data_IF_386038463810
#
_entry.id   IF_386038463810
#
_cell.length_a   1.000
_cell.length_b   1.000
_cell.length_c   1.000
_cell.angle_alpha   90.00
_cell.angle_beta   90.00
_cell.angle_gamma   90.00
#
_symmetry.space_group_name_H-M   'P 1'
#
loop_
_entity.id
_entity.type
_entity.pdbx_description
1 polymer ?
#
# COMPACT_ATOMS: atom_id res chain seq x y z
N UNK A 1 9.61 3.77 -8.17
CA UNK A 1 8.05 2.81 -7.72
C UNK A 1 8.39 2.19 -6.40
N UNK A 2 7.58 1.99 -5.75
CA UNK A 2 7.90 0.84 -4.39
C UNK A 2 7.06 -0.24 -4.50
N UNK A 3 7.12 -1.46 -3.76
CA UNK A 3 6.28 -2.52 -4.15
C UNK A 3 6.14 -3.16 -2.46
N UNK A 4 4.82 -3.22 -2.22
CA UNK A 4 4.46 -3.45 -0.63
C UNK A 4 3.72 -5.02 -0.80
N UNK A 5 3.99 -5.63 0.32
CA UNK A 5 3.83 -6.93 0.63
C UNK A 5 3.19 -6.84 1.95
N UNK A 6 2.14 -7.08 1.90
CA UNK A 6 1.11 -7.29 3.12
C UNK A 6 0.92 -8.41 4.26
N UNK A 7 0.91 -8.88 5.06
CA UNK A 7 1.00 -10.22 5.96
C UNK A 7 -0.33 -10.65 6.15
N UNK A 8 -1.38 -9.64 6.20
CA UNK A 8 -3.01 -10.19 5.71
C UNK A 8 -3.74 -10.40 4.35
N UNK A 9 -3.02 -10.08 3.76
CA UNK A 9 -3.78 -9.94 2.48
C UNK A 9 -4.06 -11.11 1.96
N UNK A 10 -5.34 -11.60 1.50
CA UNK A 10 -5.83 -12.50 0.84
C UNK A 10 -5.47 -13.63 -0.05
N UNK A 11 -4.55 -12.33 -0.69
CA UNK A 11 -4.33 -13.05 -2.48
C UNK A 11 -2.95 -12.63 -1.80
N UNK A 12 -1.89 -14.10 -2.26
CA UNK A 12 -0.08 -13.52 -2.53
C UNK A 12 0.15 -12.79 -3.53
N UNK A 13 0.38 -11.25 -3.17
CA UNK A 13 0.22 -10.37 -4.09
C UNK A 13 0.90 -8.83 -3.08
N UNK A 14 1.69 -8.72 -4.51
CA UNK A 14 2.75 -7.43 -3.97
C UNK A 14 2.01 -6.25 -4.84
N UNK A 15 1.79 -4.92 -3.92
CA UNK A 15 0.83 -3.64 -4.35
C UNK A 15 1.96 -3.09 -4.73
N UNK A 16 1.66 -2.13 -6.27
CA UNK A 16 2.80 -1.05 -6.13
C UNK A 16 2.45 0.06 -6.14
N UNK A 17 3.11 1.08 -5.16
CA UNK A 17 2.77 2.56 -4.90
C UNK A 17 3.97 3.17 -5.10
N UNK A 18 3.46 4.65 -4.79
CA UNK A 18 4.05 5.97 -5.43
C UNK A 18 6.02 5.51 -5.01
N UNK A 19 6.40 6.13 -5.04
CA UNK A 19 7.65 6.81 -4.43
C UNK A 19 7.61 7.55 -3.35
N UNK A 20 6.84 8.72 -3.03
CA UNK A 20 6.70 9.57 -2.48
C UNK A 20 5.03 9.57 -1.89
N UNK A 21 4.57 9.92 -0.54
CA UNK A 21 3.82 9.81 -0.33
C UNK A 21 2.59 11.21 -1.06
N UNK A 22 1.67 11.32 -1.38
CA UNK A 22 0.66 11.68 -2.07
C UNK A 22 0.12 12.98 -1.02
N UNK A 23 0.07 12.25 0.47
CA UNK A 23 -0.26 13.44 1.33
C UNK A 23 0.40 12.52 2.67
N UNK A 24 -0.28 14.01 3.36
CA UNK A 24 0.16 13.23 5.03
C UNK A 24 -0.73 13.47 6.08
N UNK A 25 -1.45 12.71 6.42
CA UNK A 25 -2.70 12.35 7.26
C UNK A 25 -2.82 12.36 8.48
N UNK A 26 -2.60 13.17 10.18
CA UNK A 26 -2.62 12.65 11.04
C UNK A 26 -1.34 12.25 11.45
N UNK A 27 -0.74 12.10 11.01
CA UNK A 27 0.74 11.28 11.23
C UNK A 27 0.51 10.37 10.32
N UNK A 28 -0.34 9.94 9.35
CA UNK A 28 0.49 9.02 8.45
C UNK A 28 0.54 8.97 7.02
N UNK A 29 1.09 8.89 6.53
CA UNK A 29 1.74 8.69 5.14
C UNK A 29 0.95 8.08 4.22
N UNK A 30 0.35 8.80 3.25
CA UNK A 30 -0.96 8.08 2.47
C UNK A 30 -0.12 8.07 0.83
N UNK A 31 -0.10 6.82 0.54
CA UNK A 31 0.57 6.40 -0.77
C UNK A 31 -0.89 5.82 -2.03
N UNK A 32 -0.67 6.34 -3.04
CA UNK A 32 -1.25 5.81 -4.44
C UNK A 32 -0.60 4.39 -4.73
N UNK A 33 -1.68 3.94 -5.06
CA UNK A 33 -1.99 2.67 -5.82
C UNK A 33 -1.22 2.84 -7.39
N UNK A 34 0.00 2.66 -8.42
CA UNK A 34 0.13 3.15 -9.56
C UNK A 34 -0.65 2.47 -10.22
N UNK A 35 -0.93 1.08 -10.57
CA UNK A 35 -1.28 0.50 -11.62
C UNK A 35 -2.72 0.83 -11.47
N UNK A 36 -3.44 1.14 -13.23
CA UNK A 36 -4.91 1.34 -13.09
C UNK A 36 -5.48 0.86 -12.61
N UNK A 37 -4.78 -1.28 -12.78
CA UNK A 37 -5.77 -2.06 -12.21
C UNK A 37 -5.49 -2.09 -10.88
N UNK A 38 -4.98 -1.56 -10.23
CA UNK A 38 -4.89 -2.34 -8.74
C UNK A 38 -5.60 -1.29 -8.30
N UNK A 39 -6.55 -1.74 -7.28
CA UNK A 39 -7.42 -1.18 -6.22
C UNK A 39 -7.38 -2.64 -5.30
N UNK A 40 -7.83 -1.93 -4.28
CA UNK A 40 -8.32 -2.55 -3.14
C UNK A 40 -9.79 -3.09 -3.15
N UNK A 41 -10.38 -4.00 -3.11
CA UNK A 41 -11.77 -4.36 -2.68
C UNK A 41 -12.14 -5.03 -1.28
N UNK A 42 -12.37 -3.93 -0.45
CA UNK A 42 -12.42 -4.04 0.68
C UNK A 42 -13.98 -4.80 0.93
N UNK A 43 -13.42 -6.03 1.98
CA UNK A 43 -15.00 -6.78 2.21
C UNK A 43 -14.93 -6.98 3.85
N UNK A 44 -15.92 -6.79 4.42
CA UNK A 44 -16.42 -6.94 5.79
C UNK A 44 -17.58 -8.32 5.91
N UNK A 45 -16.97 -8.92 6.58
CA UNK A 45 -17.90 -10.29 6.43
C UNK A 45 -18.21 -11.24 5.38
N UNK A 46 -17.89 -10.98 4.22
CA UNK A 46 -18.17 -11.42 3.23
C UNK A 46 -18.74 -10.52 2.36
N UNK A 47 -19.15 -9.62 2.95
CA UNK A 47 -19.90 -8.23 1.88
C UNK A 47 -19.28 -7.23 1.53
N UNK A 48 -19.20 -6.72 0.11
CA UNK A 48 -18.15 -5.38 -0.41
C UNK A 48 -19.04 -4.44 -0.08
N UNK A 49 -17.66 -3.94 0.50
CA UNK A 49 -17.82 -2.51 1.34
C UNK A 49 -17.22 -1.50 0.63
N UNK A 50 -16.23 -1.79 -0.25
CA UNK A 50 -16.04 0.08 -1.28
C UNK A 50 -14.44 -0.85 -1.87
N UNK A 51 -13.94 -0.03 -3.27
CA UNK A 51 -12.99 -0.20 -3.35
C UNK A 51 -12.15 0.99 -3.31
N UNK A 52 -11.12 0.80 -3.25
CA UNK A 52 -9.99 1.89 -2.31
C UNK A 52 -8.63 1.87 -3.29
N UNK A 53 -8.25 3.29 -3.55
CA UNK A 53 -7.06 3.47 -4.39
C UNK A 53 -5.55 3.82 -3.88
N UNK A 54 -5.66 4.11 -2.29
CA UNK A 54 -4.53 4.22 -1.62
C UNK A 54 -4.17 3.76 -0.25
N UNK A 55 -3.13 3.25 0.33
CA UNK A 55 -3.05 2.84 1.58
C UNK A 55 -2.11 3.72 2.48
N UNK A 56 -2.33 3.59 3.65
CA UNK A 56 -1.28 4.31 4.31
C UNK A 56 -0.51 3.68 4.90
N UNK A 57 0.82 4.44 5.93
CA UNK A 57 1.56 3.52 6.74
C UNK A 57 1.90 4.47 7.84
N UNK A 58 2.01 3.64 8.99
CA UNK A 58 2.34 4.49 10.45
C UNK A 58 3.40 3.62 11.16
N UNK A 59 4.76 3.79 10.92
CA UNK A 59 5.84 2.92 11.05
C UNK A 59 5.92 1.45 10.17
N UNK A 60 5.63 0.51 10.99
CA UNK A 60 5.23 -1.19 10.42
C UNK A 60 4.01 -1.43 10.28
N UNK A 61 2.98 -0.79 10.32
CA UNK A 61 1.43 -0.85 10.20
C UNK A 61 1.04 -0.34 8.79
N UNK A 62 0.44 -1.00 7.68
CA UNK A 62 -0.30 -0.81 6.41
C UNK A 62 -1.69 -0.60 7.23
N UNK A 63 -2.61 0.48 6.43
CA UNK A 63 -3.47 0.65 6.71
C UNK A 63 -4.31 0.92 4.88
N UNK A 64 -5.83 0.66 4.82
CA UNK A 64 -6.39 1.10 3.49
C UNK A 64 -6.84 2.09 3.85
N UNK A 65 -6.94 3.21 3.33
CA UNK A 65 -6.60 4.57 3.63
C UNK A 65 -8.41 5.17 2.37
N UNK A 66 -9.29 5.59 3.22
CA UNK A 66 -10.34 6.18 2.01
C UNK A 66 -9.77 7.79 2.59
N UNK A 67 -9.68 8.15 1.07
CA UNK A 67 -9.34 9.36 0.80
C UNK A 67 -10.55 10.87 0.89
N UNK A 68 -12.08 10.04 0.82
CA UNK A 68 -12.77 10.91 0.52
C UNK A 68 -12.79 11.19 2.40
N UNK A 69 -13.23 10.23 2.94
CA UNK A 69 -13.20 10.34 5.04
C UNK A 69 -11.95 10.55 5.27
N UNK A 70 -11.14 10.80 4.74
CA UNK A 70 -9.75 11.32 5.49
C UNK A 70 -8.99 10.44 6.72
N UNK A 71 -9.60 9.05 6.35
CA UNK A 71 -9.39 8.17 8.04
C UNK A 71 -9.08 6.99 7.18
N UNK A 72 -8.19 5.87 8.05
CA UNK A 72 -8.09 4.20 7.91
C UNK A 72 -9.29 3.57 7.29
N UNK A 73 -10.04 2.74 6.70
CA UNK A 73 -10.91 2.29 6.72
C UNK A 73 -10.36 0.82 6.40
N UNK A 74 -9.06 0.55 6.93
CA UNK A 74 -9.20 -1.31 7.45
C UNK A 74 -7.68 -1.42 7.69
N UNK A 75 -7.38 -2.52 8.47
CA UNK A 75 -5.44 -2.66 8.82
C UNK A 75 -5.55 -4.14 7.63
N UNK A 76 -4.20 -3.66 7.42
CA UNK A 76 -3.57 -5.11 6.96
C UNK A 76 -2.45 -5.75 8.07
N UNK A 77 -2.48 -4.86 9.12
CA UNK A 77 -1.35 -5.31 9.91
C UNK A 77 -0.08 -4.89 9.57
N UNK A 78 1.15 -5.55 9.61
CA UNK A 78 2.52 -5.35 9.32
C UNK A 78 2.65 -5.67 7.58
N UNK A 79 3.68 -4.81 7.53
CA UNK A 79 3.72 -4.77 5.84
C UNK A 79 5.37 -5.25 5.68
N UNK A 80 5.83 -5.31 4.51
CA UNK A 80 7.29 -4.83 4.09
C UNK A 80 7.37 -4.34 2.80
N UNK A 81 8.01 -3.41 2.36
CA UNK A 81 8.36 -2.39 1.38
C UNK A 81 9.62 -2.86 0.41
N UNK A 82 9.87 -2.98 -0.70
CA UNK A 82 10.92 -3.29 -1.66
C UNK A 82 11.09 -2.15 -2.35
N UNK A 83 12.17 -1.45 -2.76
CA UNK A 83 12.59 -1.04 -4.23
C UNK A 83 13.05 -1.47 -5.06
N UNK A 84 12.71 -1.65 -6.47
CA UNK A 84 14.03 -1.75 -7.65
C UNK A 84 14.93 -0.48 -7.62
N UNK A 85 15.54 -1.13 -8.03
CA UNK A 85 17.00 -0.20 -8.85
C UNK A 85 17.18 -1.27 -9.94
N UNK A 86 17.24 -0.58 -11.14
CA UNK A 86 18.08 -0.83 -12.08
C UNK A 86 19.69 -0.97 -12.50
N UNK A 87 20.65 -1.58 -12.99
CA UNK A 87 21.62 -0.92 -13.52
C UNK A 87 22.30 -1.62 -14.22
N UNK A 88 23.77 -1.31 -14.71
CA UNK A 88 24.10 -2.05 -15.99
C UNK A 88 24.06 -3.41 -15.59
N UNK A 89 24.07 -4.18 -14.14
CA UNK A 89 24.38 -5.20 -14.06
C UNK A 89 22.49 -6.11 -13.91
N UNK A 90 21.50 -6.05 -13.90
CA UNK A 90 20.43 -6.19 -13.93
C UNK A 90 19.54 -5.20 -12.87
N UNK A 91 18.08 -5.88 -12.45
CA UNK A 91 17.17 -5.23 -11.60
C UNK A 91 17.63 -6.02 -9.96
N UNK A 92 17.85 -5.25 -9.04
CA UNK A 92 18.08 -5.47 -7.88
C UNK A 92 16.69 -4.76 -7.04
N UNK A 93 16.10 -5.92 -6.02
CA UNK A 93 14.94 -5.68 -5.21
C UNK A 93 15.97 -5.10 -3.74
N UNK A 94 15.48 -4.32 -3.22
CA UNK A 94 16.29 -3.74 -1.68
C UNK A 94 14.92 -3.77 -1.13
N UNK A 95 14.91 -3.89 0.25
CA UNK A 95 13.97 -3.43 1.25
C UNK A 95 14.13 -2.26 1.66
N UNK A 96 13.17 -1.47 1.76
CA UNK A 96 12.97 0.00 2.26
C UNK A 96 11.98 0.14 3.41
N UNK A 97 11.72 1.10 3.99
CA UNK A 97 10.91 1.89 4.46
C UNK A 97 9.98 2.74 3.33
N UNK A 98 8.79 3.01 3.47
CA UNK A 98 7.50 3.45 3.40
C UNK A 98 7.58 5.07 3.95
#
# INVERSE_FOLDING_TARGET
MKYVEMSNWPHAGTLTVGDDPVEVVNGLRVYELISAYEHIDKRANGVFVGRYKHVAVNGRELFIFDMASRRPAGSFGPYRAYSTTSDAGGVRLSEVTL
#
